data_IF_355368821841
#
_entry.id   IF_355368821841
#
_cell.length_a   1.000
_cell.length_b   1.000
_cell.length_c   1.000
_cell.angle_alpha   90.00
_cell.angle_beta   90.00
_cell.angle_gamma   90.00
#
_symmetry.space_group_name_H-M   'P 1'
#
loop_
_entity.id
_entity.type
_entity.pdbx_description
1 polymer ?
#
# COMPACT_ATOMS: atom_id res chain seq x y z
N UNK A 1 12.16 23.66 -21.02
CA UNK A 1 11.95 22.39 -20.44
C UNK A 1 11.73 22.77 -19.03
N UNK A 2 11.27 22.18 -18.64
CA UNK A 2 10.26 22.51 -16.76
C UNK A 2 10.57 21.32 -15.97
N UNK A 3 10.91 22.10 -14.19
CA UNK A 3 11.18 21.10 -13.51
C UNK A 3 10.44 20.14 -12.86
N UNK A 4 10.21 18.68 -12.58
CA UNK A 4 9.15 17.91 -12.26
C UNK A 4 8.90 18.01 -11.27
N UNK A 5 7.59 18.75 -11.06
CA UNK A 5 6.39 19.23 -9.56
C UNK A 5 6.80 18.29 -8.80
N UNK A 6 6.41 18.80 -7.18
CA UNK A 6 6.52 18.08 -6.67
C UNK A 6 5.55 16.55 -6.31
N UNK A 7 4.23 16.51 -7.04
CA UNK A 7 3.24 15.51 -6.88
C UNK A 7 3.92 14.36 -7.78
N UNK A 8 4.88 14.60 -8.68
CA UNK A 8 5.45 13.22 -9.56
C UNK A 8 6.32 12.88 -9.27
N UNK A 9 7.14 13.88 -8.16
CA UNK A 9 8.26 12.79 -7.21
C UNK A 9 7.98 11.98 -6.34
N UNK A 10 6.37 11.93 -5.73
CA UNK A 10 5.72 11.20 -4.60
C UNK A 10 5.64 9.51 -5.64
N UNK A 11 5.48 9.28 -6.70
CA UNK A 11 4.97 8.14 -7.45
C UNK A 11 6.62 7.11 -7.85
N UNK A 12 7.45 8.25 -7.82
CA UNK A 12 8.94 7.86 -8.44
C UNK A 12 9.79 6.44 -7.28
N UNK A 13 8.78 6.58 -6.36
CA UNK A 13 9.25 6.03 -4.68
C UNK A 13 10.65 6.53 -4.32
N UNK A 14 10.78 7.80 -3.89
CA UNK A 14 11.77 8.77 -3.33
C UNK A 14 11.92 8.49 -1.82
N UNK A 15 12.10 10.15 -1.06
CA UNK A 15 11.35 10.00 0.10
C UNK A 15 10.07 9.87 0.42
N UNK A 16 9.19 9.85 -0.47
CA UNK A 16 7.98 10.01 -0.33
C UNK A 16 7.43 8.38 -0.36
N UNK A 17 8.17 7.48 0.15
CA UNK A 17 7.88 6.41 0.28
C UNK A 17 7.73 5.86 1.61
N UNK A 18 6.23 4.90 2.34
CA UNK A 18 6.33 4.78 3.65
C UNK A 18 6.91 4.05 4.22
N UNK A 19 7.49 4.14 5.62
CA UNK A 19 8.24 3.96 6.25
C UNK A 19 7.67 2.03 7.09
N UNK A 20 8.16 1.53 6.27
CA UNK A 20 7.30 -0.36 6.41
C UNK A 20 8.47 -0.78 8.02
N UNK A 21 9.45 -0.34 8.31
CA UNK A 21 10.51 -1.04 8.79
C UNK A 21 10.10 -1.60 10.56
N UNK A 22 8.82 -1.11 11.04
CA UNK A 22 8.21 -1.94 12.15
C UNK A 22 6.67 -2.26 12.28
N UNK A 23 6.30 -2.56 11.13
CA UNK A 23 5.04 -2.83 10.65
C UNK A 23 5.28 -4.56 10.69
N UNK A 24 4.37 -4.99 11.68
CA UNK A 24 4.42 -6.77 11.04
C UNK A 24 3.92 -7.08 10.14
N UNK A 25 2.63 -6.80 9.17
CA UNK A 25 2.10 -7.26 7.88
C UNK A 25 1.27 -6.15 7.96
N UNK A 26 0.55 -6.37 6.56
CA UNK A 26 -0.74 -6.24 6.59
C UNK A 26 -2.04 -6.40 7.26
N UNK A 27 -2.95 -5.87 7.87
CA UNK A 27 -3.98 -6.27 8.20
C UNK A 27 -5.07 -6.86 7.58
N UNK A 28 -5.96 -8.24 7.64
CA UNK A 28 -6.27 -9.07 6.75
C UNK A 28 -7.44 -9.63 7.34
N UNK A 29 -8.51 -9.50 6.67
CA UNK A 29 -9.37 -10.65 7.02
C UNK A 29 -9.53 -12.22 6.54
N UNK A 30 -9.86 -13.18 7.17
CA UNK A 30 -9.46 -14.66 7.05
C UNK A 30 -10.05 -14.81 5.35
N UNK A 31 -9.31 -15.77 4.77
CA UNK A 31 -9.79 -15.99 3.00
C UNK A 31 -11.47 -16.15 3.27
N UNK A 32 -12.76 -16.09 2.38
CA UNK A 32 -13.69 -16.47 2.80
C UNK A 32 -13.53 -17.96 2.16
N UNK A 33 -14.46 -19.08 3.28
CA UNK A 33 -14.40 -20.25 3.00
C UNK A 33 -15.72 -20.60 2.75
N UNK A 34 -16.47 -21.71 2.63
CA UNK A 34 -17.53 -22.46 1.96
C UNK A 34 -18.86 -21.81 2.97
N UNK A 35 -18.55 -21.44 4.09
CA UNK A 35 -19.54 -21.15 5.21
C UNK A 35 -19.72 -20.12 5.18
N UNK A 36 -19.23 -19.02 5.07
CA UNK A 36 -19.05 -17.78 4.37
C UNK A 36 -19.79 -17.59 3.39
N UNK A 37 -19.96 -18.20 2.54
CA UNK A 37 -20.59 -18.54 1.00
C UNK A 37 -21.60 -18.69 0.89
N UNK A 38 -22.30 -19.66 1.64
CA UNK A 38 -23.74 -20.54 1.40
C UNK A 38 -24.26 -20.90 2.70
N UNK A 39 -23.32 -19.87 4.06
CA UNK A 39 -24.79 -20.07 5.02
C UNK A 39 -26.13 -19.48 4.80
#
# INVERSE_FOLDING_TARGET
MGRVIRGQRKGAGSVFRAHVKHRKGAAKLRQVDFAERHG
#
